data_IF_040815891781
#
_entry.id   IF_040815891781
#
_cell.length_a   1.000
_cell.length_b   1.000
_cell.length_c   1.000
_cell.angle_alpha   90.00
_cell.angle_beta   90.00
_cell.angle_gamma   90.00
#
_symmetry.space_group_name_H-M   'P 1'
#
loop_
_entity.id
_entity.type
_entity.pdbx_description
1 polymer ?
#
# COMPACT_ATOMS: atom_id res chain seq x y z
N UNK A 1 -23.26 22.18 -18.23
CA UNK A 1 -22.78 22.17 -16.91
C UNK A 1 -24.27 21.02 -15.66
N UNK A 2 -23.27 20.18 -15.54
CA UNK A 2 -23.67 19.32 -14.54
C UNK A 2 -23.28 18.90 -13.36
N UNK A 3 -23.68 19.76 -12.68
CA UNK A 3 -23.54 20.01 -10.86
C UNK A 3 -23.40 18.61 -10.38
N UNK A 4 -22.15 17.63 -10.12
CA UNK A 4 -21.74 16.67 -9.41
C UNK A 4 -22.29 17.64 -7.95
N UNK A 5 -23.35 16.89 -7.35
CA UNK A 5 -23.01 17.17 -5.65
C UNK A 5 -22.74 15.71 -5.36
N UNK A 6 -21.51 16.55 -4.50
CA UNK A 6 -20.50 15.98 -3.70
C UNK A 6 -20.68 15.27 -2.61
N UNK A 7 -21.54 14.16 -1.90
CA UNK A 7 -22.12 13.78 -0.99
C UNK A 7 -20.91 13.74 -0.15
N UNK A 8 -20.67 14.66 0.93
CA UNK A 8 -20.02 14.43 1.81
C UNK A 8 -20.51 13.95 3.13
N UNK A 9 -20.52 12.78 2.79
CA UNK A 9 -20.74 12.12 4.23
C UNK A 9 -20.12 12.31 5.46
N UNK A 10 -20.43 13.49 6.17
CA UNK A 10 -19.83 13.70 7.35
C UNK A 10 -20.38 12.07 8.20
N UNK A 11 -19.36 11.56 8.82
CA UNK A 11 -19.22 10.56 9.42
C UNK A 11 -19.59 11.06 10.93
N UNK A 12 -20.64 11.91 11.46
CA UNK A 12 -20.59 13.23 12.62
C UNK A 12 -19.78 11.24 13.66
N UNK A 13 -19.32 11.50 14.41
CA UNK A 13 -18.97 10.89 15.59
C UNK A 13 -19.86 10.83 16.41
N UNK A 14 -21.17 10.61 16.59
CA UNK A 14 -22.30 10.36 17.72
C UNK A 14 -21.41 9.70 18.84
N UNK A 15 -21.43 10.22 20.21
CA UNK A 15 -20.55 9.59 21.42
C UNK A 15 -20.97 8.55 21.50
N UNK A 16 -20.23 7.19 21.49
CA UNK A 16 -20.08 6.18 20.69
C UNK A 16 -20.36 5.70 22.89
N UNK A 17 -20.67 6.37 23.87
CA UNK A 17 -21.09 5.71 24.97
C UNK A 17 -22.36 4.60 25.37
N UNK A 18 -22.56 4.04 24.44
CA UNK A 18 -24.20 3.48 24.96
C UNK A 18 -24.17 2.26 24.10
N UNK A 19 -23.33 1.63 23.57
CA UNK A 19 -23.77 0.36 22.11
C UNK A 19 -22.08 -0.14 22.61
N UNK A 20 -22.04 -1.75 23.86
CA UNK A 20 -20.93 -2.26 23.98
C UNK A 20 -20.50 -2.71 22.63
N UNK A 21 -20.21 -1.59 21.90
CA UNK A 21 -19.07 -2.37 20.70
C UNK A 21 -17.58 -2.83 21.21
N UNK A 22 -16.90 -3.11 19.71
CA UNK A 22 -15.77 -3.41 20.10
C UNK A 22 -14.90 -2.30 20.66
N UNK A 23 -13.85 -2.32 21.68
CA UNK A 23 -12.95 -1.21 22.35
C UNK A 23 -11.83 -0.86 21.60
N UNK A 24 -11.04 -0.22 21.55
CA UNK A 24 -9.61 0.00 21.32
C UNK A 24 -8.90 -1.15 21.69
N UNK A 25 -8.11 -2.03 21.49
CA UNK A 25 -7.32 -3.25 22.10
C UNK A 25 -5.87 -3.08 21.05
N UNK A 26 -4.73 -3.43 21.63
CA UNK A 26 -3.53 -3.90 21.14
C UNK A 26 -3.19 -5.29 21.44
N UNK A 27 -3.97 -6.16 21.29
CA UNK A 27 -3.70 -7.60 22.55
C UNK A 27 -3.14 -8.48 21.03
N UNK A 28 -2.91 -8.09 19.27
CA UNK A 28 -2.62 -8.76 19.42
C UNK A 28 -0.95 -9.04 19.55
N UNK A 29 -0.04 -9.68 18.58
CA UNK A 29 1.64 -9.97 19.26
C UNK A 29 1.75 -9.28 18.01
N UNK A 30 3.22 -8.02 18.47
CA UNK A 30 3.65 -7.36 17.84
C UNK A 30 4.55 -8.55 16.63
N UNK A 31 4.89 -7.24 15.30
CA UNK A 31 4.55 -7.42 14.21
C UNK A 31 3.52 -8.50 13.47
N UNK A 32 2.40 -8.58 13.86
CA UNK A 32 1.81 -9.57 13.04
C UNK A 32 0.55 -8.79 12.64
N UNK A 33 0.66 -7.42 12.54
CA UNK A 33 0.02 -6.68 12.02
C UNK A 33 0.66 -5.83 10.51
N UNK A 34 1.34 -6.13 10.42
CA UNK A 34 2.53 -6.05 9.43
C UNK A 34 2.81 -4.45 9.49
N UNK A 35 3.33 -3.53 8.37
CA UNK A 35 3.67 -2.32 8.04
C UNK A 35 3.06 -1.92 7.32
N UNK A 36 2.24 -0.47 7.12
CA UNK A 36 1.69 0.59 6.49
C UNK A 36 2.62 0.35 4.71
N UNK A 37 1.74 -0.52 4.10
CA UNK A 37 2.03 -0.46 2.36
C UNK A 37 1.77 1.67 2.36
N UNK A 38 2.50 1.90 1.15
CA UNK A 38 2.87 3.23 0.81
C UNK A 38 1.16 3.41 0.23
N UNK A 39 0.67 2.36 -0.31
CA UNK A 39 -0.74 2.75 -0.56
C UNK A 39 -1.79 2.52 0.56
N UNK A 40 -1.14 2.64 1.83
CA UNK A 40 -2.38 2.73 2.89
C UNK A 40 -2.74 1.44 3.29
N UNK A 41 -2.62 0.18 2.96
CA UNK A 41 -3.19 -1.31 3.44
C UNK A 41 -2.10 -1.57 4.21
N UNK A 42 -2.31 -2.18 5.41
CA UNK A 42 -1.34 -3.43 5.79
C UNK A 42 -0.33 -4.24 4.96
N UNK A 43 0.91 -4.25 5.10
CA UNK A 43 1.59 -5.39 4.40
C UNK A 43 3.21 -5.26 4.30
N UNK A 44 4.00 -5.38 3.22
CA UNK A 44 5.58 -4.81 3.65
C UNK A 44 5.83 -3.75 3.57
N UNK A 45 5.53 -2.86 2.01
CA UNK A 45 6.12 -1.70 1.95
C UNK A 45 5.38 -1.44 0.68
N UNK A 46 5.75 -2.37 -0.07
CA UNK A 46 5.35 -1.96 -1.38
C UNK A 46 3.83 -3.55 -1.56
N UNK A 47 4.19 -3.93 -0.98
CA UNK A 47 3.11 -5.14 -0.86
C UNK A 47 2.02 -5.41 -0.16
N UNK A 48 0.63 -5.32 -0.45
CA UNK A 48 -0.14 -5.99 0.43
C UNK A 48 -0.26 -7.20 0.96
N UNK A 49 0.07 -7.23 2.50
CA UNK A 49 -0.60 -8.76 2.57
C UNK A 49 -2.43 -8.95 3.70
N UNK A 50 -2.53 -9.97 3.37
CA UNK A 50 -3.25 -10.85 4.09
C UNK A 50 -3.67 -10.40 5.32
N UNK A 51 -2.98 -9.94 5.87
CA UNK A 51 -3.04 -9.13 7.25
C UNK A 51 -3.91 -7.78 7.30
N UNK A 52 -4.88 -7.53 8.40
CA UNK A 52 -5.21 -6.82 9.28
C UNK A 52 -4.37 -5.85 9.62
N UNK A 53 -4.53 -4.07 9.36
CA UNK A 53 -3.82 -3.37 10.16
C UNK A 53 -4.06 -2.98 11.60
N UNK A 54 -3.39 -2.49 12.19
CA UNK A 54 -3.75 -2.09 13.98
C UNK A 54 -3.44 -3.15 14.63
N UNK A 55 -3.57 -3.50 15.95
CA UNK A 55 -3.16 -4.76 16.95
C UNK A 55 -4.72 -5.25 17.16
N UNK A 56 -5.74 -4.53 17.17
CA UNK A 56 -6.78 -5.08 17.22
C UNK A 56 -6.98 -6.66 16.95
N UNK A 57 -8.18 -7.18 18.19
CA UNK A 57 -7.81 -8.97 18.61
C UNK A 57 -9.13 -8.81 17.55
N UNK A 58 -9.48 -9.82 17.12
CA UNK A 58 -11.10 -10.57 16.79
C UNK A 58 -12.62 -10.19 17.61
N UNK A 59 -11.91 -9.15 18.72
CA UNK A 59 -13.17 -8.68 19.74
C UNK A 59 -13.38 -7.38 19.65
N UNK A 60 -12.09 -6.70 18.85
CA UNK A 60 -11.61 -5.14 19.47
C UNK A 60 -11.09 -4.34 17.85
N UNK A 61 -10.79 -3.08 17.84
CA UNK A 61 -10.52 -2.60 16.45
C UNK A 61 -9.08 -1.78 17.14
N UNK A 62 -8.20 -1.59 16.07
CA UNK A 62 -6.79 -1.35 16.16
C UNK A 62 -6.91 -0.08 15.04
N UNK A 63 -5.63 0.57 15.20
CA UNK A 63 -5.51 1.68 14.06
C UNK A 63 -3.95 1.88 13.40
N UNK A 64 -3.81 2.45 12.62
CA UNK A 64 -2.46 3.27 12.49
C UNK A 64 -2.72 4.24 11.73
N UNK A 65 -1.43 5.18 11.68
CA UNK A 65 -1.09 6.21 10.97
C UNK A 65 0.08 6.10 10.20
N UNK A 66 0.97 6.71 9.09
CA UNK A 66 2.64 6.25 8.93
C UNK A 66 2.65 7.71 7.75
N UNK A 67 3.86 7.76 7.96
CA UNK A 67 4.20 8.62 6.89
C UNK A 67 5.72 7.70 5.81
N UNK A 68 5.65 7.74 4.71
CA UNK A 68 6.83 6.87 4.38
C UNK A 68 7.95 8.43 3.36
N UNK A 69 8.86 8.47 2.98
CA UNK A 69 9.50 8.61 2.34
C UNK A 69 10.47 8.45 1.56
N UNK A 70 10.27 8.43 0.28
CA UNK A 70 11.14 7.98 -0.74
C UNK A 70 11.62 8.64 -1.54
N UNK A 71 13.07 8.36 -1.73
CA UNK A 71 14.03 9.27 -2.73
C UNK A 71 14.62 8.15 -3.78
N UNK A 72 14.61 8.30 -5.17
CA UNK A 72 14.97 7.77 -6.08
C UNK A 72 15.97 8.50 -6.87
N UNK A 73 16.59 7.77 -8.22
CA UNK A 73 17.27 8.97 -8.72
C UNK A 73 17.34 10.14 -9.14
N UNK A 74 16.07 10.13 -9.98
CA UNK A 74 15.47 11.38 -10.48
C UNK A 74 14.52 11.79 -9.80
N UNK A 75 13.33 11.15 -8.97
CA UNK A 75 11.97 11.19 -8.16
C UNK A 75 12.17 11.16 -6.67
N UNK A 76 11.69 12.14 -6.35
CA UNK A 76 11.57 12.29 -4.85
C UNK A 76 9.40 11.86 -4.39
N UNK A 77 9.30 10.86 -3.51
CA UNK A 77 7.55 10.32 -3.17
C UNK A 77 7.65 10.72 -1.61
N UNK A 78 6.71 11.36 -1.40
CA UNK A 78 5.87 11.20 0.19
C UNK A 78 4.85 10.63 -0.24
N UNK A 79 4.61 9.44 0.71
CA UNK A 79 3.33 9.05 1.28
C UNK A 79 2.91 9.23 2.46
N UNK A 80 1.30 9.54 2.78
CA UNK A 80 0.75 9.66 3.87
C UNK A 80 -0.52 9.30 4.50
N UNK A 81 -0.64 8.63 5.78
CA UNK A 81 -2.07 7.72 5.90
C UNK A 81 -2.23 6.84 6.66
N UNK A 82 -3.54 5.89 6.81
CA UNK A 82 -3.61 5.20 7.94
C UNK A 82 -4.40 4.29 7.83
N UNK A 83 -4.50 3.27 8.30
CA UNK A 83 -5.96 2.31 8.74
C UNK A 83 -6.08 1.94 9.78
N UNK A 84 -7.68 1.74 9.59
CA UNK A 84 -8.47 0.89 11.04
C UNK A 84 -8.51 -0.13 10.86
N UNK A 85 -8.42 -1.34 11.61
CA UNK A 85 -9.00 -3.02 11.32
C UNK A 85 -9.67 -3.09 12.33
N UNK A 86 -10.76 -3.71 11.44
CA UNK A 86 -12.37 -3.96 13.15
C UNK A 86 -11.95 -5.39 12.91
N UNK A 87 -12.35 -5.99 14.14
CA UNK A 87 -12.30 -7.52 14.53
C UNK A 87 -11.55 -8.21 13.49
N UNK A 88 -10.27 -7.62 13.73
CA UNK A 88 -9.42 -8.85 12.97
C UNK A 88 -9.79 -9.00 11.40
N UNK A 89 -10.75 -8.28 11.07
CA UNK A 89 -11.27 -8.91 9.99
C UNK A 89 -11.63 -8.36 8.80
N UNK A 90 -11.87 -7.12 8.77
CA UNK A 90 -11.92 -5.70 7.74
C UNK A 90 -11.01 -5.27 8.23
N UNK A 91 -10.39 -4.16 7.43
CA UNK A 91 -9.29 -3.18 7.43
C UNK A 91 -10.32 -1.73 6.41
N UNK A 92 -10.06 -0.69 7.06
CA UNK A 92 -10.27 0.55 5.93
C UNK A 92 -9.22 1.75 6.20
N UNK A 93 -8.80 1.70 4.78
CA UNK A 93 -7.23 2.60 4.93
C UNK A 93 -7.59 3.94 3.48
N UNK A 94 -6.75 4.77 4.27
CA UNK A 94 -6.29 6.41 3.26
C UNK A 94 -4.91 6.19 3.30
N UNK A 95 -4.28 7.21 2.15
CA UNK A 95 -2.97 7.18 1.55
C UNK A 95 -3.26 8.70 0.76
N UNK A 96 -2.37 9.59 0.71
CA UNK A 96 -2.10 10.77 0.21
C UNK A 96 -0.74 10.37 -0.55
N UNK A 97 -0.26 10.21 -1.44
CA UNK A 97 0.98 10.44 -2.35
C UNK A 97 1.17 11.66 -3.34
N UNK A 98 2.57 11.94 -2.75
CA UNK A 98 3.00 13.62 -3.64
C UNK A 98 4.12 13.31 -3.76
N UNK A 99 4.44 12.63 -5.35
CA UNK A 99 6.02 12.76 -6.15
C UNK A 99 6.02 13.66 -7.10
N UNK A 100 7.11 13.99 -6.40
CA UNK A 100 8.62 15.22 -6.91
C UNK A 100 8.71 14.68 -8.38
N UNK A 101 8.59 15.54 -9.70
CA UNK A 101 9.05 15.25 -10.90
C UNK A 101 11.05 15.63 -10.86
N UNK A 102 10.84 16.59 -10.02
CA UNK A 102 12.30 17.53 -10.01
C UNK A 102 13.21 18.11 -11.39
N UNK A 103 14.10 17.51 -11.58
CA UNK A 103 14.84 17.65 -12.68
C UNK A 103 14.17 17.66 -14.10
N UNK A 104 13.36 16.57 -14.17
CA UNK A 104 12.73 15.75 -15.08
C UNK A 104 11.32 16.76 -15.44
N UNK A 105 10.64 17.13 -14.44
CA UNK A 105 9.48 18.21 -14.16
C UNK A 105 10.00 19.60 -15.21
N UNK A 106 10.93 19.93 -14.64
CA UNK A 106 12.27 21.00 -15.69
C UNK A 106 12.10 21.06 -16.58
N UNK A 107 12.91 19.92 -17.09
CA UNK A 107 13.01 19.35 -18.79
C UNK A 107 11.72 19.21 -19.69
N UNK A 108 10.56 18.80 -19.15
CA UNK A 108 9.00 18.12 -19.53
C UNK A 108 8.23 20.50 -19.91
N UNK A 109 8.91 20.98 -19.05
CA UNK A 109 8.47 22.51 -19.52
C UNK A 109 7.32 22.54 -17.77
N UNK A 110 7.21 21.73 -16.78
CA UNK A 110 6.33 21.78 -15.99
C UNK A 110 6.85 23.00 -15.10
N UNK A 111 8.14 22.45 -14.20
CA UNK A 111 8.59 23.18 -13.74
C UNK A 111 9.54 21.93 -12.22
N UNK A 112 10.59 22.41 -11.73
CA UNK A 112 11.40 21.40 -10.59
C UNK A 112 10.35 21.61 -9.45
N UNK A 113 9.80 22.10 -8.96
CA UNK A 113 8.68 21.91 -8.11
C UNK A 113 7.20 20.96 -8.38
N UNK A 114 7.23 20.85 -9.85
CA UNK A 114 6.09 20.15 -9.80
C UNK A 114 5.81 18.76 -9.52
N UNK A 115 4.30 18.74 -8.94
CA UNK A 115 4.34 16.99 -8.48
C UNK A 115 3.00 16.37 -9.06
N UNK A 116 3.16 15.08 -9.23
CA UNK A 116 1.85 14.10 -9.48
C UNK A 116 1.55 14.17 -8.25
N UNK A 117 -0.06 14.14 -7.62
CA UNK A 117 -0.93 13.63 -6.95
C UNK A 117 -1.53 12.77 -6.28
N UNK A 118 -1.69 11.79 -5.75
CA UNK A 118 -2.80 10.95 -5.79
C UNK A 118 -3.35 10.17 -4.53
N UNK A 119 -4.70 10.11 -4.23
CA UNK A 119 -5.63 9.94 -3.16
C UNK A 119 -5.90 8.38 -3.55
N UNK A 120 -5.94 7.31 -2.25
CA UNK A 120 -6.08 6.11 -2.45
C UNK A 120 -6.80 5.65 -1.48
N UNK A 121 -8.06 5.26 -1.67
CA UNK A 121 -9.06 4.56 -0.59
C UNK A 121 -8.66 3.07 -0.74
N UNK A 122 -8.86 2.52 0.57
CA UNK A 122 -8.62 0.89 0.70
C UNK A 122 -9.47 0.03 1.37
N UNK A 123 -9.87 -1.06 1.30
CA UNK A 123 -10.96 -1.80 1.92
C UNK A 123 -10.21 -3.15 1.63
N UNK A 124 -10.23 -3.75 2.71
CA UNK A 124 -9.61 -5.32 2.94
C UNK A 124 -10.59 -6.56 3.65
N UNK A 125 -11.03 -7.19 3.28
CA UNK A 125 -12.01 -8.02 4.12
C UNK A 125 -10.89 -9.62 3.97
N UNK A 126 -10.64 -9.92 5.23
CA UNK A 126 -9.91 -11.18 5.69
C UNK A 126 -10.85 -12.30 5.45
N UNK A 127 -10.61 -13.32 4.33
CA UNK A 127 -11.77 -14.86 3.97
C UNK A 127 -11.67 -15.25 4.81
N UNK A 128 -10.42 -15.80 5.39
CA UNK A 128 -10.13 -17.21 5.90
C UNK A 128 -8.99 -16.88 6.59
N UNK A 129 -8.49 -17.71 7.81
CA UNK A 129 -7.27 -18.38 8.06
C UNK A 129 -7.28 -16.97 8.96
N UNK A 130 -6.19 -17.20 9.80
CA UNK A 130 -5.53 -16.75 10.66
C UNK A 130 -4.34 -16.71 10.81
N UNK A 131 -3.32 -15.77 10.86
CA UNK A 131 -1.88 -15.52 10.76
C UNK A 131 -1.32 -16.94 12.07
N UNK A 132 -1.45 -17.01 13.40
CA UNK A 132 -1.34 -17.05 14.48
C UNK A 132 -1.73 -18.17 14.38
N UNK A 133 -3.18 -18.45 14.77
CA UNK A 133 -3.64 -18.94 15.52
C UNK A 133 -4.07 -20.79 14.40
N UNK A 134 -3.83 -20.03 13.34
CA UNK A 134 -3.97 -21.64 12.33
C UNK A 134 -2.55 -21.97 12.20
N UNK A 135 -1.16 -21.92 13.16
CA UNK A 135 0.31 -22.27 13.03
C UNK A 135 0.44 -23.80 13.00
N UNK A 136 -0.51 -24.55 13.19
CA UNK A 136 -0.62 -25.96 12.71
C UNK A 136 -1.07 -26.46 11.55
N UNK A 137 -1.47 -25.74 11.01
CA UNK A 137 -2.35 -26.01 9.88
C UNK A 137 -1.24 -25.61 8.71
N UNK A 138 -1.52 -25.86 7.23
CA UNK A 138 -1.38 -25.57 6.20
C UNK A 138 -2.11 -24.58 5.59
N UNK A 139 -3.55 -23.68 6.41
CA UNK A 139 -4.44 -23.19 6.14
C UNK A 139 -3.03 -21.69 5.97
N UNK A 140 -3.22 -20.58 5.19
CA UNK A 140 -2.70 -19.16 5.41
C UNK A 140 -4.11 -18.70 5.68
N UNK A 141 -3.93 -17.41 5.94
CA UNK A 141 -4.68 -16.05 6.23
C UNK A 141 -4.95 -15.45 4.15
N UNK A 142 -5.98 -15.65 3.92
CA UNK A 142 -6.56 -15.18 2.89
C UNK A 142 -7.18 -13.77 2.92
N UNK A 143 -6.99 -13.00 2.22
CA UNK A 143 -7.81 -11.75 2.23
C UNK A 143 -7.96 -11.12 0.81
N UNK A 144 -9.28 -10.36 0.97
CA UNK A 144 -9.77 -9.92 -0.57
C UNK A 144 -9.48 -8.27 -0.08
N UNK A 145 -8.66 -7.45 -1.07
CA UNK A 145 -8.33 -5.87 -1.24
C UNK A 145 -9.02 -5.42 -2.01
N UNK A 146 -9.61 -4.17 -2.12
CA UNK A 146 -9.83 -3.06 -3.01
C UNK A 146 -9.24 -1.90 -2.85
N UNK A 147 -8.76 -0.95 -3.70
CA UNK A 147 -7.49 0.26 -3.69
C UNK A 147 -8.38 1.18 -4.78
N UNK A 148 -9.03 1.99 -4.25
CA UNK A 148 -9.65 3.01 -5.60
C UNK A 148 -8.68 4.51 -5.18
N UNK A 149 -8.31 4.41 -6.74
CA UNK A 149 -6.91 5.27 -6.47
C UNK A 149 -7.71 6.41 -7.77
N UNK A 150 -6.95 8.03 -7.03
CA UNK A 150 -6.98 8.92 -8.11
C UNK A 150 -6.08 9.96 -8.17
N UNK A 151 -5.65 9.99 -9.19
CA UNK A 151 -4.90 11.12 -9.49
C UNK A 151 -5.27 11.92 -10.15
N UNK A 152 -4.48 13.62 -9.66
CA UNK A 152 -4.60 14.52 -10.25
C UNK A 152 -4.15 15.06 -11.06
N UNK A 153 -4.60 16.04 -11.81
CA UNK A 153 -4.03 16.48 -13.28
C UNK A 153 -4.50 15.34 -14.38
N UNK A 154 -5.95 15.23 -14.40
CA UNK A 154 -6.36 14.02 -15.93
C UNK A 154 -6.03 14.90 -17.04
N UNK A 155 -5.70 15.87 -17.53
CA UNK A 155 -5.54 16.66 -18.48
C UNK A 155 -3.84 16.22 -18.55
N UNK A 156 -3.21 16.47 -18.19
CA UNK A 156 -1.91 16.14 -18.42
C UNK A 156 -1.60 14.24 -18.12
N UNK A 157 -2.42 13.71 -17.65
CA UNK A 157 -2.11 12.28 -17.79
C UNK A 157 -3.10 11.42 -19.11
N UNK A 158 -4.16 12.23 -19.95
CA UNK A 158 -4.24 11.87 -20.86
C UNK A 158 -3.28 12.77 -22.20
N UNK A 159 -2.50 13.55 -21.94
CA UNK A 159 -1.67 14.05 -22.98
C UNK A 159 -0.57 13.36 -22.97
N UNK A 160 -0.17 12.13 -21.64
CA UNK A 160 0.61 10.80 -22.01
C UNK A 160 0.06 9.59 -22.52
N UNK A 161 -1.18 9.69 -22.93
CA UNK A 161 -1.65 8.58 -23.09
C UNK A 161 -2.19 7.86 -22.16
N UNK A 162 -2.67 8.29 -20.79
CA UNK A 162 -3.14 7.34 -19.94
C UNK A 162 -4.90 7.47 -20.36
N UNK A 163 -5.74 6.26 -20.06
CA UNK A 163 -6.89 6.23 -20.11
C UNK A 163 -7.95 6.97 -19.11
N UNK A 164 -7.48 6.66 -18.20
CA UNK A 164 -8.94 7.69 -17.05
C UNK A 164 -7.57 8.31 -15.62
N UNK A 165 -8.23 9.39 -15.20
CA UNK A 165 -7.36 9.52 -14.19
C UNK A 165 -7.73 8.70 -12.43
N UNK A 166 -8.54 8.25 -12.85
CA UNK A 166 -8.94 7.31 -11.39
C UNK A 166 -9.52 5.63 -11.96
N UNK A 167 -9.28 5.06 -10.87
CA UNK A 167 -9.13 3.35 -11.34
C UNK A 167 -9.25 2.43 -9.73
N UNK A 168 -9.44 1.01 -9.54
CA UNK A 168 -9.89 0.48 -8.69
C UNK A 168 -9.28 -0.73 -8.96
N UNK A 169 -7.93 -1.42 -8.04
CA UNK A 169 -7.19 -2.28 -7.89
C UNK A 169 -7.98 -3.07 -7.03
N UNK A 170 -8.13 -4.65 -7.53
CA UNK A 170 -8.60 -5.60 -6.73
C UNK A 170 -7.44 -7.04 -6.30
N UNK A 171 -7.19 -6.78 -5.11
CA UNK A 171 -6.27 -7.70 -4.61
C UNK A 171 -6.53 -8.75 -4.10
N UNK A 172 -5.99 -10.39 -4.01
CA UNK A 172 -6.45 -11.51 -3.45
C UNK A 172 -4.90 -11.83 -2.74
N UNK A 173 -4.77 -11.86 -1.59
CA UNK A 173 -3.36 -11.79 -0.91
C UNK A 173 -3.59 -13.03 -0.01
N UNK A 174 -2.64 -13.82 0.04
CA UNK A 174 -2.10 -15.07 1.45
C UNK A 174 -0.54 -15.09 1.65
N UNK A 175 -1.27 -15.02 3.36
CA UNK A 175 -0.14 -14.53 4.02
C UNK A 175 0.38 -16.17 4.94
N UNK A 176 1.06 -16.52 5.16
CA UNK A 176 1.45 -17.47 6.30
C UNK A 176 2.76 -17.24 7.17
N UNK A 177 2.29 -17.61 8.23
CA UNK A 177 3.82 -16.93 9.17
C UNK A 177 4.26 -18.31 9.86
N UNK A 178 5.41 -18.87 9.94
CA UNK A 178 5.80 -20.42 10.00
C UNK A 178 6.75 -19.70 11.23
N UNK A 179 5.91 -20.18 12.48
CA UNK A 179 6.38 -19.02 13.96
C UNK A 179 7.96 -19.77 14.33
N UNK A 180 7.70 -20.78 14.50
CA UNK A 180 9.12 -22.29 14.25
C UNK A 180 10.05 -21.32 13.88
N UNK A 181 10.01 -20.50 12.63
CA UNK A 181 11.31 -20.88 11.57
C UNK A 181 10.94 -19.12 11.37
N UNK A 182 10.33 -18.64 12.01
CA UNK A 182 10.40 -16.98 12.28
C UNK A 182 10.40 -16.36 11.15
N UNK A 183 9.49 -17.09 10.21
CA UNK A 183 9.01 -16.67 8.58
C UNK A 183 8.17 -16.72 8.15
N UNK A 184 7.74 -15.45 7.73
CA UNK A 184 6.29 -14.38 7.01
C UNK A 184 6.43 -14.98 5.57
N UNK A 185 6.10 -15.74 4.44
CA UNK A 185 5.73 -15.47 3.09
C UNK A 185 4.26 -15.15 3.12
N UNK A 186 4.27 -14.27 1.91
CA UNK A 186 2.90 -13.55 1.58
C UNK A 186 2.82 -13.68 -0.36
N UNK A 187 1.89 -13.99 -0.92
CA UNK A 187 1.44 -13.50 -2.46
C UNK A 187 0.22 -13.17 -2.52
N UNK A 188 0.34 -11.84 -3.42
CA UNK A 188 -0.68 -11.69 -3.79
C UNK A 188 -1.24 -11.54 -5.44
N UNK A 189 -2.05 -11.52 -6.03
CA UNK A 189 -2.50 -11.08 -6.99
C UNK A 189 -3.34 -10.05 -7.35
N UNK A 190 -2.57 -9.02 -8.07
CA UNK A 190 -3.49 -7.53 -8.26
C UNK A 190 -3.99 -8.19 -9.37
N UNK A 191 -5.34 -7.53 -9.75
CA UNK A 191 -5.88 -7.16 -11.16
C UNK A 191 -6.22 -5.46 -11.41
N UNK A 192 -5.29 -5.41 -11.89
CA UNK A 192 -5.24 -3.40 -12.32
C UNK A 192 -4.57 -3.04 -13.92
N UNK A 193 -4.81 -1.94 -13.83
CA UNK A 193 -4.74 -1.44 -15.15
C UNK A 193 -3.91 -0.02 -15.11
N UNK A 194 -2.96 0.34 -13.11
CA UNK A 194 -2.91 1.48 -12.70
C UNK A 194 -1.37 1.53 -13.34
N UNK A 195 -1.10 2.87 -14.09
CA UNK A 195 0.14 3.14 -14.19
C UNK A 195 1.24 3.91 -13.54
N UNK A 196 2.28 3.52 -13.02
CA UNK A 196 2.87 3.85 -11.82
C UNK A 196 2.35 3.37 -10.17
N UNK A 197 1.78 2.66 -10.38
CA UNK A 197 0.63 2.67 -8.79
C UNK A 197 -0.37 3.46 -9.00
N UNK A 198 -0.71 3.77 -9.78
CA UNK A 198 -1.89 4.65 -10.54
C UNK A 198 -1.47 6.45 -10.35
N UNK A 199 -0.22 6.89 -10.40
CA UNK A 199 -0.04 8.18 -10.33
C UNK A 199 0.25 8.36 -11.52
N UNK A 200 0.34 8.02 -12.69
CA UNK A 200 -0.03 8.21 -14.25
C UNK A 200 -1.07 7.94 -14.76
N UNK A 201 -2.06 7.69 -13.85
CA UNK A 201 -3.49 7.14 -14.14
C UNK A 201 -3.28 5.78 -14.79
N UNK A 202 -4.57 5.65 -15.09
CA UNK A 202 -4.86 4.47 -15.28
C UNK A 202 -5.34 3.49 -16.95
N UNK A 203 -4.81 2.07 -17.58
CA UNK A 203 -4.80 2.16 -18.96
C UNK A 203 -4.29 3.21 -19.36
N UNK A 204 -4.09 2.70 -20.65
CA UNK A 204 -3.17 3.54 -21.75
C UNK A 204 -3.40 3.14 -23.57
N UNK A 205 -2.92 3.95 -23.84
CA UNK A 205 -2.69 3.92 -25.42
C UNK A 205 -1.64 2.48 -25.95
N UNK A 206 -1.02 1.74 -25.10
CA UNK A 206 -0.95 0.72 -25.87
C UNK A 206 -2.38 -1.11 -25.19
N UNK A 207 -2.04 -0.50 -23.70
CA UNK A 207 -3.40 -1.50 -23.44
C UNK A 207 -4.11 -0.63 -22.12
N UNK A 208 -5.48 -0.68 -22.75
CA UNK A 208 -6.66 -0.26 -21.96
C UNK A 208 -7.22 -1.01 -20.65
N UNK A 209 -6.89 -2.56 -20.71
CA UNK A 209 -7.64 -3.35 -20.07
C UNK A 209 -6.90 -3.35 -18.92
N UNK A 210 -7.81 -4.01 -18.02
CA UNK A 210 -7.16 -4.54 -16.56
C UNK A 210 -6.07 -6.21 -16.90
N UNK A 211 -5.35 -6.27 -15.97
CA UNK A 211 -4.52 -7.72 -16.27
C UNK A 211 -4.11 -8.15 -14.65
N UNK A 212 -4.27 -9.51 -14.81
CA UNK A 212 -3.39 -10.04 -13.27
C UNK A 212 -2.08 -9.77 -13.20
N UNK A 213 -1.46 -9.25 -11.93
CA UNK A 213 -0.28 -8.89 -11.60
C UNK A 213 0.43 -10.04 -10.48
N UNK A 214 1.48 -10.49 -10.24
CA UNK A 214 1.24 -11.49 -9.14
C UNK A 214 2.42 -10.29 -8.21
N UNK A 215 2.63 -10.77 -7.19
CA UNK A 215 3.40 -10.11 -6.27
C UNK A 215 3.55 -10.67 -4.99
N UNK A 216 5.12 -10.94 -4.24
CA UNK A 216 5.05 -11.84 -3.49
C UNK A 216 6.47 -10.64 -2.23
N UNK A 217 6.03 -11.33 -1.51
CA UNK A 217 7.29 -11.05 -0.23
C UNK A 217 7.70 -12.00 0.84
N UNK A 218 8.76 -11.78 1.31
CA UNK A 218 9.45 -12.44 2.43
C UNK A 218 9.74 -11.85 3.19
N UNK A 219 9.79 -12.41 4.66
CA UNK A 219 10.07 -11.76 5.37
C UNK A 219 10.40 -12.74 6.81
N UNK A 220 11.61 -12.43 7.33
CA UNK A 220 12.58 -13.00 8.71
C UNK A 220 12.27 -12.40 9.91
N UNK A 221 12.08 -12.42 10.58
CA UNK A 221 12.17 -12.29 12.21
C UNK A 221 13.34 -12.47 12.79
N UNK A 222 14.53 -11.61 12.99
CA UNK A 222 15.49 -11.62 13.61
C UNK A 222 15.63 -12.16 14.85
N UNK A 223 14.32 -11.21 15.43
CA UNK A 223 13.81 -11.07 16.84
C UNK A 223 12.32 -10.74 17.04
N UNK A 224 11.31 -10.34 18.16
CA UNK A 224 10.46 -10.10 18.10
C UNK A 224 10.10 -8.69 17.56
N UNK A 225 11.28 -7.62 17.50
CA UNK A 225 11.47 -6.12 17.28
C UNK A 225 11.90 -5.88 16.09
N UNK A 226 12.72 -7.02 15.35
CA UNK A 226 13.40 -6.68 13.83
C UNK A 226 12.78 -7.41 12.64
N UNK A 227 12.39 -7.20 11.65
CA UNK A 227 12.29 -8.41 10.86
C UNK A 227 13.26 -7.79 9.70
N UNK A 228 13.52 -8.34 9.00
CA UNK A 228 13.88 -7.87 7.48
C UNK A 228 13.15 -8.95 6.15
N UNK A 229 13.09 -8.65 5.68
CA UNK A 229 12.22 -8.80 4.53
C UNK A 229 12.73 -8.36 2.74
N UNK A 230 12.27 -8.98 1.82
CA UNK A 230 11.84 -8.62 0.03
C UNK A 230 10.58 -8.48 -0.50
N UNK A 231 10.24 -8.05 -1.52
CA UNK A 231 9.42 -7.68 -1.98
C UNK A 231 9.88 -7.54 -3.45
N UNK A 232 8.47 -8.24 -4.11
CA UNK A 232 8.52 -7.84 -5.49
C UNK A 232 7.10 -7.98 -5.83
N UNK A 233 6.87 -7.16 -6.59
CA UNK A 233 5.62 -6.38 -7.39
C UNK A 233 5.83 -6.16 -8.90
N UNK A 234 5.10 -6.88 -9.70
CA UNK A 234 4.60 -6.62 -11.38
C UNK A 234 3.71 -5.73 -11.49
N UNK A 235 4.45 -4.95 -12.38
CA UNK A 235 3.59 -3.82 -12.65
C UNK A 235 2.72 -4.04 -14.18
N UNK A 236 1.57 -3.41 -14.60
CA UNK A 236 1.21 -3.17 -15.84
C UNK A 236 2.02 -2.23 -16.83
N UNK A 237 2.20 -2.16 -18.05
CA UNK A 237 3.63 -1.35 -19.14
C UNK A 237 2.32 -1.26 -20.12
N UNK A 238 1.04 -0.34 -19.80
CA UNK A 238 0.14 0.47 -20.56
C UNK A 238 0.29 1.60 -21.66
N UNK A 239 1.57 2.49 -21.46
CA UNK A 239 2.07 3.54 -21.69
C UNK A 239 2.68 3.27 -23.09
N UNK A 240 2.44 4.12 -24.38
CA UNK A 240 3.98 4.06 -25.03
C UNK A 240 4.47 5.64 -24.83
N UNK A 241 4.35 6.45 -23.93
CA UNK A 241 5.37 6.95 -23.49
C UNK A 241 6.04 6.82 -22.09
N UNK A 242 6.14 6.13 -21.67
CA UNK A 242 7.10 5.54 -20.77
C UNK A 242 7.13 3.52 -20.56
N UNK A 243 7.80 3.50 -20.49
CA UNK A 243 8.28 2.04 -20.36
C UNK A 243 7.71 1.82 -18.61
N UNK A 244 7.67 0.40 -17.85
CA UNK A 244 6.75 0.06 -16.96
C UNK A 244 7.44 -0.94 -16.72
N UNK A 245 8.92 -1.00 -15.72
CA UNK A 245 9.41 -2.50 -15.30
C UNK A 245 8.65 -3.24 -14.20
N UNK A 246 9.07 -3.91 -13.62
CA UNK A 246 8.30 -4.68 -12.32
C UNK A 246 9.26 -4.14 -10.96
N UNK A 247 8.81 -3.74 -10.06
CA UNK A 247 9.27 -3.36 -8.70
C UNK A 247 9.95 -4.58 -7.98
N UNK A 248 11.43 -4.08 -7.25
CA UNK A 248 11.78 -4.78 -6.24
C UNK A 248 12.12 -4.07 -4.71
N UNK A 249 11.87 -4.38 -3.66
CA UNK A 249 12.68 -3.89 -2.47
C UNK A 249 12.96 -5.06 -1.50
N UNK A 250 14.27 -4.24 -0.61
CA UNK A 250 14.83 -5.20 0.44
C UNK A 250 14.66 -4.37 1.85
N UNK A 251 13.70 -4.85 2.69
CA UNK A 251 13.75 -3.77 4.07
C UNK A 251 14.42 -4.48 5.30
N UNK A 252 14.60 -3.38 6.31
CA UNK A 252 14.50 -4.02 7.42
C UNK A 252 13.43 -3.23 8.35
N UNK A 253 12.57 -4.12 9.23
CA UNK A 253 12.09 -3.12 9.99
C UNK A 253 11.75 -3.13 11.07
N UNK A 254 12.12 -2.29 11.97
CA UNK A 254 12.37 -2.07 13.65
C UNK A 254 10.68 -1.60 14.45
N UNK A 255 10.29 -2.43 15.20
CA UNK A 255 9.40 -2.33 16.06
C UNK A 255 9.75 -1.97 17.78
N UNK A 256 9.82 -1.25 17.99
CA UNK A 256 10.17 -0.65 19.32
C UNK A 256 9.47 -0.73 20.39
N UNK A 257 8.23 -1.13 20.07
CA UNK A 257 6.83 -1.28 20.70
C UNK A 257 5.80 -1.94 19.69
N UNK A 258 4.19 -2.07 20.17
CA UNK A 258 3.39 -2.31 18.69
C UNK A 258 2.74 -0.85 18.72
N UNK A 259 3.11 0.21 19.28
CA UNK A 259 2.85 1.61 18.76
C UNK A 259 3.63 2.54 17.74
N UNK A 260 5.19 1.96 17.75
CA UNK A 260 5.72 2.45 16.95
C UNK A 260 6.60 1.35 15.67
N UNK A 261 6.37 1.65 14.49
CA UNK A 261 7.80 0.85 13.61
C UNK A 261 8.24 1.75 13.11
N UNK A 262 9.31 1.74 12.76
CA UNK A 262 10.08 2.09 12.07
C UNK A 262 10.99 0.84 10.39
N UNK A 263 10.28 1.56 9.40
CA UNK A 263 11.09 0.63 8.29
C UNK A 263 12.00 1.26 7.38
N UNK A 264 13.05 0.85 7.18
CA UNK A 264 13.94 1.31 6.30
C UNK A 264 14.52 0.43 4.59
N UNK A 265 14.50 0.82 3.68
CA UNK A 265 14.70 -0.16 2.51
C UNK A 265 15.64 0.31 1.69
N UNK A 266 16.19 -0.70 0.40
CA UNK A 266 16.38 -0.13 -0.60
C UNK A 266 15.49 -0.66 -1.36
N UNK A 267 15.35 0.30 -3.00
CA UNK A 267 14.30 0.08 -3.83
C UNK A 267 14.47 -0.12 -4.94
N UNK A 268 14.34 -1.02 -6.00
CA UNK A 268 14.37 -0.68 -7.74
C UNK A 268 12.81 -1.05 -8.17
N UNK A 269 12.92 0.55 -8.45
CA UNK A 269 11.31 0.58 -9.50
C UNK A 269 10.99 0.55 -10.78
N UNK A 270 12.38 0.07 -10.75
CA UNK A 270 12.97 0.10 -12.76
C UNK A 270 12.63 1.07 -13.33
N UNK A 271 11.91 1.48 -14.75
CA UNK A 271 12.11 2.75 -15.03
C UNK A 271 10.28 3.50 -15.10
N UNK A 272 10.32 5.04 -14.52
CA UNK A 272 9.27 5.63 -14.21
C UNK A 272 9.25 6.93 -15.38
N UNK A 273 8.48 7.22 -15.89
CA UNK A 273 8.09 8.77 -16.62
C UNK A 273 9.03 8.18 -18.00
N UNK A 274 9.61 7.26 -17.88
CA UNK A 274 10.66 7.44 -19.48
C UNK A 274 12.24 7.68 -18.78
N UNK A 275 12.48 7.48 -17.28
CA UNK A 275 13.72 7.85 -16.50
C UNK A 275 13.91 6.29 -16.01
N UNK A 276 15.10 5.39 -16.54
CA UNK A 276 14.89 4.42 -16.52
C UNK A 276 16.11 4.24 -14.67
N UNK A 277 16.78 2.76 -14.56
CA UNK A 277 17.36 2.85 -13.32
C UNK A 277 16.61 3.37 -11.91
N UNK A 278 15.09 3.80 -12.00
CA UNK A 278 14.85 4.51 -10.94
C UNK A 278 14.92 3.37 -9.08
N UNK A 279 16.34 3.96 -8.84
CA UNK A 279 17.15 3.02 -7.86
C UNK A 279 17.36 4.27 -6.57
N UNK A 280 16.63 3.73 -5.61
CA UNK A 280 16.63 4.74 -3.57
C UNK A 280 16.49 4.02 -2.69
N UNK A 281 15.73 4.79 -2.13
CA UNK A 281 15.62 4.13 -0.48
C UNK A 281 14.48 4.61 -0.34
N UNK A 282 13.44 4.12 1.16
CA UNK A 282 12.63 4.96 1.54
C UNK A 282 12.80 4.57 3.28
N UNK A 283 12.19 5.89 3.39
CA UNK A 283 12.10 5.81 5.56
C UNK A 283 10.88 5.68 5.24
N UNK A 284 9.97 4.34 6.27
CA UNK A 284 8.40 4.87 6.90
C UNK A 284 8.79 4.57 8.41
N UNK A 285 7.47 5.89 8.99
CA UNK A 285 7.63 5.77 10.24
C UNK A 285 6.33 5.66 10.61
N UNK A 286 5.52 4.41 11.46
CA UNK A 286 4.01 4.33 11.90
C UNK A 286 3.55 4.00 13.22
N UNK A 287 3.04 4.81 13.37
CA UNK A 287 2.27 4.89 14.85
C UNK A 287 0.74 4.02 15.13
N UNK A 288 0.36 3.47 15.75
CA UNK A 288 -0.73 2.81 15.99
C UNK A 288 -0.82 2.10 17.26
N UNK A 289 -1.94 1.39 17.31
CA UNK A 289 -2.70 0.75 18.42
C UNK A 289 -3.71 -0.99 18.17
#
# INVERSE_FOLDING_TARGET
MRTVQIIAALVTLAPLGALAGPKPDSGRLIATAGVSQTEGQAGGGLVPWAVIGGYGTDASWGANVFTTQLRLSDYDMTSRGGAVGVANRVEFSIAEHSFALNETGAALGLGEDFRLEQHVYGAKLRLLGHLIADQGTPIPQVSLGFQHKRARRGELLEAIGAGDDEGTDVTLSASKLFLAQSLLVNGTLRYTNANQLGLMGFGGDREADRTLHPEASIAYLLSRHIAVGAEYRSKPDNLSFAREDDALSAFVAYLPSKHVSITGAVVDLGSIGGEDDQRGAYLSIQAGF
#
